data_IF_735816493664
#
_entry.id   IF_735816493664
#
_cell.length_a   1.000
_cell.length_b   1.000
_cell.length_c   1.000
_cell.angle_alpha   90.00
_cell.angle_beta   90.00
_cell.angle_gamma   90.00
#
_symmetry.space_group_name_H-M   'P 1'
#
loop_
_entity.id
_entity.type
_entity.pdbx_description
1 polymer ?
#
# COMPACT_ATOMS: atom_id res chain seq x y z
N UNK A 1 8.27 34.85 6.00
CA UNK A 1 7.81 35.15 5.34
C UNK A 1 7.00 33.54 4.89
N UNK A 2 6.98 32.80 4.98
CA UNK A 2 6.93 31.56 4.74
C UNK A 2 5.02 31.04 5.17
N UNK A 3 4.22 31.96 6.04
CA UNK A 3 2.74 31.67 6.67
C UNK A 3 1.96 31.65 5.56
N UNK A 4 2.20 32.86 3.97
CA UNK A 4 1.24 32.94 3.17
C UNK A 4 0.46 31.90 2.11
N UNK A 5 1.69 30.98 1.57
CA UNK A 5 1.27 30.33 0.78
C UNK A 5 0.30 29.18 0.94
N UNK A 6 0.09 28.71 2.43
CA UNK A 6 -1.17 27.49 2.39
C UNK A 6 -2.39 27.95 3.42
N UNK A 7 -2.50 29.20 3.74
CA UNK A 7 -3.57 29.87 4.55
C UNK A 7 -5.16 29.44 3.02
N UNK A 8 -4.93 29.15 1.88
CA UNK A 8 -6.09 29.00 1.08
C UNK A 8 -6.29 27.64 0.21
N UNK A 9 -5.54 26.97 0.30
CA UNK A 9 -5.47 25.64 -0.77
C UNK A 9 -5.93 24.46 0.01
N UNK A 10 -7.48 24.45 -0.76
CA UNK A 10 -8.30 22.93 -0.59
C UNK A 10 -7.93 21.89 -1.02
N UNK A 11 -8.29 20.78 -0.41
CA UNK A 11 -8.38 19.23 -0.96
C UNK A 11 -9.31 18.77 -0.88
N UNK A 12 -9.72 18.11 -2.59
CA UNK A 12 -10.85 17.07 -2.81
C UNK A 12 -10.53 16.12 -2.07
N UNK A 13 -11.11 15.37 -1.39
CA UNK A 13 -11.12 13.86 -0.39
C UNK A 13 -11.50 13.07 -1.50
N UNK A 14 -11.78 11.64 -1.47
CA UNK A 14 -12.18 10.70 -2.48
C UNK A 14 -13.67 10.56 -2.27
N UNK A 15 -14.32 10.66 -0.97
CA UNK A 15 -15.66 10.73 -1.11
C UNK A 15 -16.65 12.52 -1.44
N UNK A 16 -15.73 12.64 -2.16
CA UNK A 16 -16.10 14.38 -2.87
C UNK A 16 -15.71 15.59 -1.63
N UNK A 17 -15.21 15.46 -0.77
CA UNK A 17 -15.82 16.06 0.03
C UNK A 17 -14.39 17.11 -0.07
N UNK A 18 -14.47 17.93 0.33
CA UNK A 18 -13.51 19.70 -0.21
C UNK A 18 -13.04 19.90 1.45
N UNK A 19 -11.83 20.00 1.88
CA UNK A 19 -11.16 20.62 3.48
C UNK A 19 -9.96 21.67 2.70
N UNK A 20 -9.63 22.08 4.05
CA UNK A 20 -8.32 22.88 4.16
C UNK A 20 -7.02 21.85 3.91
N UNK A 21 -6.16 22.15 3.23
CA UNK A 21 -4.64 21.29 3.37
C UNK A 21 -4.22 21.33 4.30
N UNK A 22 -3.92 20.14 4.71
CA UNK A 22 -3.44 20.06 6.08
C UNK A 22 -2.22 19.52 6.09
N UNK A 23 -1.29 20.12 6.41
CA UNK A 23 0.33 20.06 5.86
C UNK A 23 0.82 19.26 6.92
N UNK A 24 0.36 18.97 8.52
CA UNK A 24 0.70 18.24 9.47
C UNK A 24 0.63 16.61 9.14
N UNK A 25 -0.33 16.71 8.60
CA UNK A 25 -1.00 14.95 7.58
C UNK A 25 0.20 15.07 6.91
N UNK A 26 0.15 15.62 6.10
CA UNK A 26 1.50 15.27 4.77
C UNK A 26 3.15 14.76 5.78
N UNK A 27 3.20 15.98 6.73
CA UNK A 27 4.46 15.99 7.40
C UNK A 27 4.37 14.34 8.27
N UNK A 28 3.43 14.11 9.14
CA UNK A 28 3.14 12.81 9.59
C UNK A 28 3.44 11.95 8.68
N UNK A 29 2.83 11.53 7.57
CA UNK A 29 2.91 10.69 6.90
C UNK A 29 4.64 10.41 5.74
N UNK A 30 5.31 11.67 5.81
CA UNK A 30 6.51 11.48 5.07
C UNK A 30 7.78 11.42 5.98
N UNK A 31 7.09 11.75 7.43
CA UNK A 31 8.09 11.20 8.58
C UNK A 31 8.12 9.54 8.83
N UNK A 32 7.04 9.03 8.71
CA UNK A 32 6.59 7.91 8.89
C UNK A 32 7.26 6.92 7.85
N UNK A 33 7.23 7.36 6.39
CA UNK A 33 7.79 6.65 5.39
C UNK A 33 9.59 6.94 5.75
N UNK A 34 10.23 7.68 6.59
CA UNK A 34 11.59 7.91 6.57
C UNK A 34 11.73 7.03 7.80
N UNK A 35 11.31 6.70 8.30
CA UNK A 35 11.49 6.12 10.09
C UNK A 35 12.44 5.10 9.77
N UNK A 36 13.33 4.80 10.33
CA UNK A 36 14.72 4.18 10.39
C UNK A 36 15.72 3.75 9.15
N UNK A 37 15.23 4.74 8.07
CA UNK A 37 16.34 4.83 7.08
C UNK A 37 17.45 6.04 7.29
N UNK A 38 18.63 5.83 7.09
CA UNK A 38 19.82 6.49 7.27
C UNK A 38 19.66 7.00 6.11
N UNK A 39 19.79 8.82 5.71
CA UNK A 39 20.70 9.17 4.42
C UNK A 39 19.11 9.85 3.86
N UNK A 40 17.75 9.72 4.46
CA UNK A 40 16.91 10.33 3.95
C UNK A 40 16.42 11.35 5.14
N UNK A 41 15.72 12.46 4.20
CA UNK A 41 14.89 14.01 4.79
C UNK A 41 13.59 13.66 4.86
N UNK A 42 12.70 13.85 5.81
CA UNK A 42 11.37 14.16 5.59
C UNK A 42 11.21 15.43 4.45
N UNK A 43 11.98 16.61 5.28
CA UNK A 43 12.38 17.98 4.74
C UNK A 43 11.91 18.22 3.53
N UNK A 44 13.40 17.17 2.87
CA UNK A 44 13.28 16.78 1.33
C UNK A 44 12.17 17.29 0.32
N UNK A 45 11.60 15.90 0.82
CA UNK A 45 10.76 14.88 0.21
C UNK A 45 9.34 16.55 0.19
N UNK A 46 9.22 16.92 1.10
CA UNK A 46 8.46 17.82 1.17
C UNK A 46 8.35 19.18 0.32
N UNK A 47 9.81 19.79 0.41
CA UNK A 47 9.94 20.88 -0.32
C UNK A 47 9.79 20.17 -1.73
N UNK A 48 10.73 19.32 -2.30
CA UNK A 48 10.07 19.20 -3.51
C UNK A 48 8.92 18.77 -4.17
N UNK A 49 7.42 18.43 -2.97
CA UNK A 49 6.68 18.10 -3.51
C UNK A 49 5.54 19.19 -3.41
N UNK A 50 6.05 20.69 -2.14
CA UNK A 50 5.47 21.14 -1.95
C UNK A 50 5.06 22.37 -3.04
N UNK A 51 5.68 22.44 -4.11
CA UNK A 51 6.19 23.50 -5.18
C UNK A 51 4.96 22.73 -6.08
N UNK A 52 4.13 21.50 -6.08
CA UNK A 52 3.25 21.05 -7.14
C UNK A 52 2.38 21.04 -6.45
N UNK A 53 1.47 21.24 -4.96
CA UNK A 53 0.58 21.63 -4.76
C UNK A 53 -0.40 22.70 -5.44
N UNK A 54 -1.72 22.78 -5.78
CA UNK A 54 -2.76 23.54 -6.26
C UNK A 54 -4.22 23.48 -5.70
N UNK A 55 -4.50 24.70 -5.46
CA UNK A 55 -6.14 24.29 -5.02
C UNK A 55 -6.83 23.47 -5.69
N UNK A 56 -7.97 22.73 -4.84
CA UNK A 56 -8.95 21.99 -5.62
C UNK A 56 -7.89 20.44 -5.58
N UNK A 57 -6.41 20.31 -5.58
CA UNK A 57 -6.00 19.31 -5.52
C UNK A 57 -6.54 17.95 -4.62
N UNK A 58 -6.91 16.99 -5.30
CA UNK A 58 -6.96 15.55 -5.35
C UNK A 58 -6.16 14.45 -3.97
N UNK A 59 -6.55 13.91 -2.53
CA UNK A 59 -5.71 13.29 -2.00
C UNK A 59 -4.79 12.49 -2.51
N UNK A 60 -5.19 11.45 -3.73
CA UNK A 60 -4.55 10.99 -4.48
C UNK A 60 -3.61 11.41 -5.25
N UNK A 61 -3.69 12.81 -6.36
CA UNK A 61 -2.68 13.27 -6.90
C UNK A 61 -1.52 13.78 -5.78
N UNK A 62 -2.28 14.44 -4.67
CA UNK A 62 -1.31 14.58 -3.18
C UNK A 62 0.02 13.39 -3.08
N UNK A 63 -0.63 12.39 -2.71
CA UNK A 63 -0.17 10.59 -2.65
C UNK A 63 1.07 10.76 -3.94
N UNK A 64 0.50 10.78 -4.82
CA UNK A 64 1.21 10.95 -6.48
C UNK A 64 2.74 11.59 -6.30
N UNK A 65 2.14 12.85 -5.81
CA UNK A 65 3.63 13.53 -5.87
C UNK A 65 4.62 13.80 -4.86
N UNK A 66 3.95 12.97 -3.98
CA UNK A 66 5.18 12.84 -2.85
C UNK A 66 5.99 11.69 -3.20
N UNK A 67 5.46 10.49 -3.55
CA UNK A 67 6.15 9.53 -3.99
C UNK A 67 6.59 9.92 -5.35
N UNK A 68 6.55 10.34 -6.43
CA UNK A 68 7.28 10.92 -7.39
C UNK A 68 8.60 11.83 -6.59
N UNK A 69 8.07 12.83 -5.74
CA UNK A 69 9.16 13.52 -5.00
C UNK A 69 9.94 12.50 -4.56
N UNK A 70 9.88 11.97 -4.07
CA UNK A 70 10.70 10.94 -2.86
C UNK A 70 11.56 9.84 -4.03
N UNK A 71 11.03 9.67 -5.48
CA UNK A 71 11.80 8.98 -6.00
C UNK A 71 12.61 9.52 -7.07
N UNK A 72 11.96 11.18 -7.11
CA UNK A 72 13.51 12.00 -7.86
C UNK A 72 14.68 12.47 -6.84
N UNK A 73 14.31 12.04 -5.89
CA UNK A 73 15.65 11.73 -4.81
C UNK A 73 16.49 10.43 -4.83
N UNK A 74 16.60 10.16 -5.80
CA UNK A 74 16.57 8.27 -5.56
C UNK A 74 18.26 8.86 -6.49
N UNK A 75 19.04 8.67 -5.91
CA UNK A 75 20.43 8.94 -5.97
C UNK A 75 22.09 7.84 -5.87
N UNK A 76 23.11 7.88 -6.18
CA UNK A 76 23.65 6.84 -5.41
C UNK A 76 24.35 7.27 -4.12
N UNK A 77 24.45 8.92 -3.71
CA UNK A 77 24.55 8.95 -2.55
C UNK A 77 23.66 9.01 -1.62
N UNK A 78 22.10 9.29 -2.21
CA UNK A 78 20.69 8.84 -1.16
C UNK A 78 19.75 7.69 -1.69
N UNK A 79 20.77 6.49 -1.53
CA UNK A 79 19.76 5.23 -2.36
C UNK A 79 18.77 4.62 -1.57
N UNK A 80 18.66 5.41 -0.57
CA UNK A 80 17.47 4.83 0.73
C UNK A 80 16.52 5.30 0.40
N UNK A 81 16.21 6.84 -0.49
CA UNK A 81 14.81 7.58 -1.00
C UNK A 81 13.90 6.44 -1.45
N UNK A 82 14.32 5.31 -2.53
CA UNK A 82 13.64 4.06 -2.72
C UNK A 82 12.74 3.31 -1.95
N UNK A 83 13.18 3.56 -0.65
CA UNK A 83 12.01 2.83 0.46
C UNK A 83 11.28 4.02 1.03
N UNK A 84 11.62 5.26 0.86
CA UNK A 84 10.64 6.13 1.15
C UNK A 84 9.58 6.55 0.23
N UNK A 85 10.41 6.35 -1.32
CA UNK A 85 9.17 6.10 -2.57
C UNK A 85 8.17 4.78 -2.45
N UNK A 86 9.04 3.82 -1.88
CA UNK A 86 8.03 2.47 -1.75
C UNK A 86 6.98 2.61 -0.91
N UNK A 87 7.29 2.91 0.06
CA UNK A 87 6.61 3.20 1.70
C UNK A 87 5.43 4.06 1.05
N UNK A 88 5.68 5.35 0.62
CA UNK A 88 4.46 6.28 0.67
C UNK A 88 3.62 5.52 -0.70
N UNK A 89 4.37 4.75 -1.48
CA UNK A 89 3.20 4.20 -2.58
C UNK A 89 2.16 3.28 -2.18
N UNK A 90 3.04 2.42 -1.01
CA UNK A 90 2.12 1.27 0.15
C UNK A 90 1.45 2.04 1.00
N UNK A 91 1.44 2.64 1.84
CA UNK A 91 0.35 4.03 2.36
C UNK A 91 -0.78 4.42 1.42
N UNK A 92 -0.64 4.51 0.24
CA UNK A 92 -1.68 4.84 -0.97
C UNK A 92 -2.38 3.90 -1.01
N UNK A 93 -1.72 2.55 -1.36
CA UNK A 93 -2.63 1.48 -2.01
C UNK A 93 -3.11 0.66 -0.49
N UNK A 94 -2.99 0.72 0.58
CA UNK A 94 -3.61 0.48 2.28
C UNK A 94 -4.67 1.23 2.34
N UNK A 95 -4.21 2.56 1.60
CA UNK A 95 -5.67 3.54 1.97
C UNK A 95 -6.93 3.36 0.97
N UNK A 96 -6.17 3.00 -0.09
CA UNK A 96 -7.36 2.49 -1.14
C UNK A 96 -8.13 1.53 -1.13
N UNK A 97 -7.06 0.14 -0.59
CA UNK A 97 -7.87 -1.32 -0.14
C UNK A 97 -8.30 -1.49 1.10
N UNK A 98 -7.99 -0.83 1.80
CA UNK A 98 -8.83 -1.26 3.71
C UNK A 98 -9.60 0.14 3.68
N UNK A 99 -9.22 1.54 3.35
CA UNK A 99 -9.67 2.65 3.82
C UNK A 99 -8.99 3.25 4.51
N UNK A 100 -9.44 4.44 5.36
CA UNK A 100 -9.22 5.49 6.12
C UNK A 100 -8.30 4.78 6.98
N UNK A 101 -8.71 3.92 7.82
CA UNK A 101 -8.68 3.58 8.86
C UNK A 101 -7.25 2.37 8.72
N UNK A 102 -6.80 2.00 8.01
CA UNK A 102 -5.92 0.70 8.11
C UNK A 102 -5.10 1.08 8.81
N UNK A 103 -4.16 2.12 9.21
CA UNK A 103 -3.05 2.06 10.29
C UNK A 103 -3.69 1.04 11.83
N UNK A 104 -5.22 1.17 11.59
CA UNK A 104 -5.53 0.53 13.14
C UNK A 104 -5.62 -1.10 13.12
N UNK A 105 -5.62 -1.77 11.94
CA UNK A 105 -5.29 -2.83 11.83
C UNK A 105 -5.94 -3.25 10.85
N UNK A 106 -5.20 -4.29 9.93
CA UNK A 106 -5.95 -4.96 8.53
C UNK A 106 -7.17 -6.17 9.00
N UNK A 107 -8.15 -6.21 8.16
CA UNK A 107 -8.84 -6.99 7.95
C UNK A 107 -8.30 -8.95 7.95
N UNK A 108 -8.46 -9.96 8.41
CA UNK A 108 -8.74 -10.92 8.53
C UNK A 108 -8.66 -11.17 7.13
N UNK A 109 -7.41 -12.46 6.39
CA UNK A 109 -7.87 -12.50 4.44
C UNK A 109 -8.95 -13.02 4.31
N UNK A 110 -9.47 -13.93 5.15
CA UNK A 110 -10.84 -14.79 4.93
C UNK A 110 -12.01 -13.58 4.65
N UNK A 111 -11.92 -12.63 5.55
CA UNK A 111 -12.64 -11.82 5.58
C UNK A 111 -12.78 -10.96 4.37
N UNK A 112 -11.05 -10.53 4.10
CA UNK A 112 -11.32 -9.62 2.47
C UNK A 112 -11.74 -10.99 1.28
N UNK A 113 -11.26 -11.89 1.36
CA UNK A 113 -11.65 -12.71 0.10
C UNK A 113 -12.98 -12.83 -0.04
N UNK A 114 -13.34 -13.33 1.39
CA UNK A 114 -14.82 -13.41 0.75
C UNK A 114 -15.99 -12.30 0.67
N UNK A 115 -15.69 -10.76 1.14
CA UNK A 115 -15.88 -9.62 1.19
C UNK A 115 -15.47 -9.34 -0.78
N UNK A 116 -14.28 -9.75 -1.13
CA UNK A 116 -13.66 -9.76 -2.62
C UNK A 116 -14.89 -10.34 -3.65
N UNK A 117 -15.16 -11.78 -3.04
CA UNK A 117 -16.05 -12.73 -3.74
C UNK A 117 -17.53 -11.95 -3.79
N UNK A 118 -18.40 -11.72 -3.12
CA UNK A 118 -19.02 -11.02 -3.16
C UNK A 118 -19.31 -9.82 -3.96
N UNK A 119 -18.42 -9.22 -4.33
CA UNK A 119 -18.10 -8.18 -5.14
C UNK A 119 -17.92 -9.06 -6.74
N UNK A 120 -17.66 -10.02 -7.09
CA UNK A 120 -17.09 -10.71 -8.25
C UNK A 120 -15.68 -10.67 -8.51
N UNK A 121 -15.29 -10.56 -7.54
CA UNK A 121 -13.35 -10.18 -7.73
C UNK A 121 -13.05 -10.98 -7.42
N UNK A 122 -12.78 -12.30 -6.59
CA UNK A 122 -12.27 -13.62 -6.52
C UNK A 122 -13.43 -14.37 -6.59
N UNK A 123 -12.73 -15.59 -6.58
CA UNK A 123 -13.49 -16.64 -7.04
C UNK A 123 -14.13 -17.51 -5.38
N UNK A 124 -15.44 -17.48 -5.60
CA UNK A 124 -16.25 -18.01 -4.64
C UNK A 124 -15.86 -19.31 -3.75
N UNK A 125 -15.57 -20.29 -4.73
CA UNK A 125 -14.86 -21.77 -4.21
C UNK A 125 -14.05 -21.55 -2.84
N UNK A 126 -12.69 -20.37 -3.06
CA UNK A 126 -11.69 -20.55 -2.79
C UNK A 126 -11.96 -20.83 -0.88
N UNK A 127 -12.71 -19.59 -0.60
CA UNK A 127 -13.32 -19.75 0.65
C UNK A 127 -13.92 -20.72 1.31
N UNK A 128 -14.53 -21.77 0.69
CA UNK A 128 -14.80 -22.76 1.31
C UNK A 128 -13.93 -24.10 1.50
N UNK A 129 -12.47 -24.22 0.50
CA UNK A 129 -11.57 -25.04 0.52
C UNK A 129 -10.52 -25.04 2.02
N UNK A 130 -11.10 -24.12 3.03
CA UNK A 130 -10.38 -24.23 3.87
C UNK A 130 -11.17 -24.40 5.42
N UNK A 131 -10.57 -24.23 6.51
CA UNK A 131 -11.65 -24.59 7.90
C UNK A 131 -11.52 -23.10 8.55
N UNK A 132 -12.36 -22.44 8.97
CA UNK A 132 -12.07 -21.53 9.88
C UNK A 132 -10.66 -21.23 10.57
N UNK A 133 -10.31 -22.33 11.24
CA UNK A 133 -9.28 -22.68 12.20
C UNK A 133 -7.72 -22.75 11.17
N UNK A 134 -8.10 -23.26 9.26
CA UNK A 134 -7.38 -22.82 8.48
C UNK A 134 -6.86 -21.79 8.49
N UNK A 135 -7.99 -21.11 7.90
CA UNK A 135 -7.74 -19.57 7.77
C UNK A 135 -6.93 -18.75 8.62
N UNK A 136 -7.30 -19.22 10.12
CA UNK A 136 -6.85 -18.79 11.20
C UNK A 136 -5.48 -18.73 11.00
N UNK A 137 -5.10 -19.78 11.05
CA UNK A 137 -3.62 -20.07 10.89
C UNK A 137 -2.69 -19.41 9.78
N UNK A 138 -3.33 -19.36 8.74
CA UNK A 138 -3.04 -18.62 6.83
C UNK A 138 -3.20 -17.11 7.24
N UNK A 139 -3.82 -16.96 8.44
CA UNK A 139 -3.63 -15.54 8.22
C UNK A 139 -2.59 -14.66 9.44
N UNK A 140 -2.21 -16.00 10.24
CA UNK A 140 -1.37 -15.43 11.06
C UNK A 140 0.24 -15.58 10.77
N UNK A 141 0.09 -15.76 9.26
CA UNK A 141 1.79 -16.07 8.54
C UNK A 141 1.65 -14.84 7.92
N UNK A 142 0.36 -13.76 7.53
CA UNK A 142 0.62 -12.22 7.08
C UNK A 142 1.70 -11.75 7.97
N UNK A 143 2.32 -10.79 6.94
CA UNK A 143 3.41 -9.82 7.85
C UNK A 143 3.58 -8.49 6.88
N UNK A 144 2.04 -7.21 7.09
CA UNK A 144 2.59 -7.04 6.36
C UNK A 144 3.36 -5.54 6.62
N UNK A 145 4.37 -5.88 7.47
CA UNK A 145 5.77 -5.26 8.20
C UNK A 145 6.39 -5.62 7.09
N UNK A 146 6.88 -6.61 6.45
CA UNK A 146 7.24 -6.90 5.06
C UNK A 146 7.00 -6.67 3.81
N UNK A 147 5.98 -5.55 3.71
CA UNK A 147 5.88 -4.54 2.43
C UNK A 147 6.64 -3.23 2.65
N UNK A 148 6.99 -3.27 4.18
CA UNK A 148 8.23 -1.69 4.12
C UNK A 148 9.46 -1.95 3.23
N UNK A 149 10.00 -3.65 2.99
CA UNK A 149 10.84 -3.88 2.67
C UNK A 149 10.85 -3.84 1.11
N UNK A 150 10.45 -3.49 0.54
CA UNK A 150 10.03 -3.27 -1.04
C UNK A 150 10.67 -2.15 -1.47
N UNK A 151 12.04 -2.68 -2.57
CA UNK A 151 12.02 -0.90 -3.42
C UNK A 151 10.70 -0.30 -4.18
N UNK A 152 11.39 0.27 -4.36
CA UNK A 152 9.99 1.22 -5.57
C UNK A 152 10.15 0.71 -6.61
N UNK A 153 10.85 0.64 -7.34
CA UNK A 153 11.03 -0.39 -8.46
C UNK A 153 10.07 -1.84 -8.42
N UNK A 154 10.49 -2.41 -7.68
CA UNK A 154 9.66 -3.45 -7.22
C UNK A 154 8.50 -3.51 -6.63
N UNK A 155 7.88 -2.50 -5.98
CA UNK A 155 6.27 -1.91 -5.59
C UNK A 155 5.63 -1.88 -6.86
N UNK A 156 6.48 -1.07 -7.31
CA UNK A 156 5.22 -0.44 -8.62
C UNK A 156 5.32 -1.48 -9.76
N UNK A 157 6.33 -2.34 -9.63
CA UNK A 157 6.34 -3.74 -10.68
C UNK A 157 4.82 -4.65 -9.92
N UNK A 158 4.88 -4.94 -8.81
CA UNK A 158 3.94 -5.12 -8.23
C UNK A 158 2.31 -5.12 -8.24
N UNK A 159 2.48 -3.88 -7.91
CA UNK A 159 0.91 -2.51 -8.08
C UNK A 159 0.81 -2.74 -9.63
N UNK A 160 1.64 -2.53 -10.67
CA UNK A 160 1.14 -2.33 -11.92
C UNK A 160 0.74 -3.63 -12.53
N UNK A 161 1.31 -4.82 -12.37
CA UNK A 161 1.23 -5.96 -13.10
C UNK A 161 0.09 -6.76 -12.40
N UNK A 162 0.28 -7.42 -11.29
CA UNK A 162 0.26 -8.18 -10.50
C UNK A 162 -0.74 -8.40 -9.74
N UNK A 163 -1.05 -6.82 -8.72
CA UNK A 163 -2.24 -6.82 -7.97
C UNK A 163 -3.80 -7.26 -8.62
N UNK A 164 -4.41 -7.53 -8.14
CA UNK A 164 -5.54 -8.05 -8.69
C UNK A 164 -6.32 -6.50 -8.97
N UNK A 165 -6.97 -6.15 -9.91
CA UNK A 165 -7.44 -4.50 -10.08
C UNK A 165 -8.52 -4.55 -11.32
N UNK A 166 -9.18 -3.39 -11.24
CA UNK A 166 -10.26 -3.09 -12.41
C UNK A 166 -9.69 -2.19 -13.36
N UNK A 167 -9.10 -2.89 -14.33
CA UNK A 167 -8.48 -2.27 -15.37
C UNK A 167 -8.87 -0.82 -15.96
N UNK A 168 -10.13 -0.85 -15.95
CA UNK A 168 -10.86 -0.06 -16.13
C UNK A 168 -10.91 1.60 -15.61
N UNK A 169 -10.92 1.55 -14.61
CA UNK A 169 -10.84 2.73 -13.27
C UNK A 169 -9.42 2.53 -12.65
N UNK A 170 -8.49 1.50 -12.90
CA UNK A 170 -7.44 1.36 -11.94
C UNK A 170 -7.41 1.60 -10.64
N UNK A 171 -8.60 0.75 -9.92
CA UNK A 171 -9.01 0.69 -8.58
C UNK A 171 -8.26 -1.04 -8.21
N UNK A 172 -7.68 -0.85 -7.29
CA UNK A 172 -6.69 -1.84 -6.56
C UNK A 172 -7.37 -2.69 -5.36
N UNK A 173 -7.31 -3.93 -5.27
CA UNK A 173 -8.20 -4.58 -4.49
C UNK A 173 -7.59 -5.23 -3.07
N UNK A 174 -6.07 -5.81 -3.46
CA UNK A 174 -5.62 -6.14 -2.62
C UNK A 174 -4.23 -5.77 -2.49
N UNK A 175 -3.07 -6.26 -1.49
CA UNK A 175 -2.20 -5.96 -1.04
C UNK A 175 -1.09 -6.64 -1.34
N UNK A 176 0.39 -6.37 -1.54
CA UNK A 176 1.56 -7.65 -1.45
C UNK A 176 1.34 -9.07 -1.01
N UNK A 177 0.99 -8.82 0.51
CA UNK A 177 0.98 -9.94 1.24
C UNK A 177 -0.35 -10.44 0.73
N UNK A 178 -1.68 -10.17 1.01
CA UNK A 178 -2.98 -11.18 0.79
C UNK A 178 -2.23 -11.34 -0.89
N UNK A 179 -2.22 -10.78 -1.88
CA UNK A 179 -1.86 -11.41 -3.09
C UNK A 179 -0.84 -12.54 -3.32
N UNK A 180 0.18 -12.72 -1.89
CA UNK A 180 1.13 -13.58 -1.90
C UNK A 180 -0.07 -15.07 -1.23
N UNK A 181 -0.54 -14.37 -0.21
CA UNK A 181 -1.10 -15.48 0.39
C UNK A 181 -2.46 -16.44 -0.40
N UNK A 182 -3.06 -15.34 -0.98
CA UNK A 182 -4.18 -16.19 -1.65
C UNK A 182 -3.82 -16.66 -2.80
N UNK A 183 -2.81 -16.70 -3.73
CA UNK A 183 -2.38 -17.14 -4.74
C UNK A 183 -1.49 -18.29 -4.43
N UNK A 184 -0.98 -18.67 -3.29
CA UNK A 184 -0.11 -20.33 -1.95
C UNK A 184 -1.61 -20.51 -1.90
N UNK A 185 -2.60 -20.42 -0.91
CA UNK A 185 -3.85 -20.96 -0.97
C UNK A 185 -4.82 -21.37 -1.96
N UNK A 186 -4.60 -20.54 -3.27
CA UNK A 186 -5.23 -21.39 -4.34
C UNK A 186 -4.37 -22.30 -5.19
N UNK A 187 -3.24 -22.29 -5.33
CA UNK A 187 -2.09 -23.50 -5.27
C UNK A 187 -2.70 -24.51 -4.87
N UNK A 188 -2.39 -24.25 -3.27
CA UNK A 188 -2.23 -25.85 -2.40
C UNK A 188 -3.29 -26.11 -1.94
N UNK A 189 -4.94 -25.66 -2.81
CA UNK A 189 -6.26 -26.03 -1.88
C UNK A 189 -6.46 -27.12 -1.86
N UNK A 190 -5.93 -28.17 -3.14
CA UNK A 190 -6.16 -29.83 -3.18
C UNK A 190 -4.91 -30.75 -2.74
N UNK A 191 -3.62 -30.15 -1.80
CA UNK A 191 -3.11 -30.85 -1.54
C UNK A 191 -3.34 -31.29 -0.48
N UNK A 192 -2.89 -32.68 0.34
CA UNK A 192 -3.15 -32.80 1.51
C UNK A 192 -2.28 -32.40 2.17
N UNK A 193 -2.50 -31.86 3.52
CA UNK A 193 -2.01 -30.91 3.94
C UNK A 193 -1.40 -29.17 3.48
N UNK A 194 -2.59 -28.71 2.83
CA UNK A 194 -2.55 -27.34 2.32
C UNK A 194 -2.02 -26.19 3.09
N UNK A 195 -2.29 -26.19 3.94
CA UNK A 195 -2.17 -25.55 5.25
C UNK A 195 -0.45 -25.26 5.68
N UNK A 196 0.24 -26.72 5.54
CA UNK A 196 1.40 -26.60 5.45
C UNK A 196 2.36 -26.14 4.80
N UNK A 197 2.08 -25.70 3.35
CA UNK A 197 2.68 -25.38 2.36
C UNK A 197 2.38 -23.91 1.90
N UNK A 198 1.18 -23.33 2.15
CA UNK A 198 1.35 -22.04 1.77
C UNK A 198 2.43 -20.94 2.24
N UNK A 199 2.89 -21.07 3.60
CA UNK A 199 3.85 -20.12 4.04
C UNK A 199 5.13 -20.77 3.54
N UNK A 200 5.39 -21.67 2.64
CA UNK A 200 6.38 -21.48 2.20
C UNK A 200 6.83 -20.95 0.96
N UNK A 201 6.01 -20.37 0.42
CA UNK A 201 6.30 -19.87 -1.31
C UNK A 201 6.17 -18.36 -0.11
N UNK A 202 6.36 -17.69 1.06
CA UNK A 202 5.82 -16.19 1.34
C UNK A 202 7.49 -16.03 1.14
N UNK A 203 8.54 -16.71 1.87
CA UNK A 203 9.87 -16.18 2.18
C UNK A 203 10.44 -15.80 0.95
N UNK A 204 10.10 -17.09 -0.28
CA UNK A 204 11.10 -16.57 -1.03
C UNK A 204 10.72 -15.97 -2.54
N UNK A 205 9.45 -15.24 -2.32
CA UNK A 205 8.54 -14.61 -3.24
C UNK A 205 9.17 -13.22 -2.76
N UNK A 206 9.40 -12.79 -1.46
CA UNK A 206 9.82 -11.30 -0.58
C UNK A 206 11.21 -11.26 -0.62
N UNK A 207 12.84 -12.44 -1.60
CA UNK A 207 13.82 -12.15 -1.00
C UNK A 207 14.16 -11.80 -2.81
N UNK A 208 13.56 -10.94 -3.65
CA UNK A 208 14.30 -10.87 -4.91
C UNK A 208 14.28 -8.94 -4.65
#
# INVERSE_FOLDING_TARGET
MEESMTNGTKVQKRNGNVEPLNLDKIHKMVEEACEGLAGVSASQVEIQSGIQFYDGITTGEIQEILVRSASDLIDLDSPNYQFVAARLLLFGLYKQVFGADWNKGFPHVQEHLVLGAHRGIYDNDLADKYSDEEWDKIDSWIDHGRDMLFTYAGLRQVVDKYLVQDRSSGELYETPQYMYMLISATIFANYPKAVSYTHLTLPTICSV
#
